data_IF_341785817457
#
_entry.id   IF_341785817457
#
_cell.length_a   1.000
_cell.length_b   1.000
_cell.length_c   1.000
_cell.angle_alpha   90.00
_cell.angle_beta   90.00
_cell.angle_gamma   90.00
#
_symmetry.space_group_name_H-M   'P 1'
#
loop_
_entity.id
_entity.type
_entity.pdbx_description
1 polymer ?
#
# COMPACT_ATOMS: atom_id res chain seq x y z
N UNK A 1 -10.83 42.67 11.81
CA UNK A 1 -10.95 42.03 13.01
C UNK A 1 -12.15 41.04 13.27
N UNK A 2 -11.76 39.77 12.93
CA UNK A 2 -12.62 38.50 12.84
C UNK A 2 -12.40 38.20 14.11
N UNK A 3 -13.76 38.52 14.84
CA UNK A 3 -13.81 38.21 16.26
C UNK A 3 -14.36 36.50 16.40
N UNK A 4 -12.95 36.00 16.63
CA UNK A 4 -13.23 34.47 16.82
C UNK A 4 -14.51 33.93 17.69
N UNK A 5 -15.46 33.67 17.21
CA UNK A 5 -16.54 33.30 18.51
C UNK A 5 -15.75 31.97 19.36
N UNK A 6 -15.59 31.40 20.56
CA UNK A 6 -15.46 30.62 21.25
C UNK A 6 -16.76 29.74 21.37
N UNK A 7 -16.79 28.82 20.08
CA UNK A 7 -17.97 27.67 20.31
C UNK A 7 -18.39 26.92 22.00
N UNK A 8 -19.15 27.59 22.78
CA UNK A 8 -19.71 26.82 23.90
C UNK A 8 -19.40 25.34 23.67
N UNK A 9 -18.61 24.69 24.62
CA UNK A 9 -18.80 23.26 24.72
C UNK A 9 -20.08 22.01 24.17
N UNK A 10 -21.05 23.01 24.56
CA UNK A 10 -22.46 22.16 24.28
C UNK A 10 -22.84 22.40 23.15
N UNK A 11 -22.13 23.19 22.29
CA UNK A 11 -22.86 23.82 20.90
C UNK A 11 -21.45 22.90 19.97
N UNK A 12 -20.10 22.14 20.45
CA UNK A 12 -19.47 21.69 19.45
C UNK A 12 -20.01 20.41 19.91
N UNK A 13 -20.35 19.67 20.64
CA UNK A 13 -21.42 19.00 21.00
C UNK A 13 -22.43 17.95 20.18
N UNK A 14 -23.31 19.87 19.89
CA UNK A 14 -24.61 19.28 19.05
C UNK A 14 -23.70 18.94 17.45
N UNK A 15 -22.82 19.58 16.93
CA UNK A 15 -22.47 19.89 15.34
C UNK A 15 -21.43 18.54 15.34
N UNK A 16 -20.98 18.20 16.38
CA UNK A 16 -20.17 16.58 16.43
C UNK A 16 -21.47 15.66 16.10
N UNK A 17 -22.28 15.80 16.51
CA UNK A 17 -23.63 14.72 16.56
C UNK A 17 -24.38 14.53 14.93
N UNK A 18 -24.64 15.89 14.82
CA UNK A 18 -25.08 16.49 13.52
C UNK A 18 -23.99 15.95 12.08
N UNK A 19 -23.06 16.03 12.60
CA UNK A 19 -22.16 15.68 11.35
C UNK A 19 -21.56 14.66 11.10
N UNK A 20 -21.42 13.82 12.19
CA UNK A 20 -20.79 12.68 12.60
C UNK A 20 -21.75 11.30 12.40
N UNK A 21 -22.97 11.86 13.00
CA UNK A 21 -23.71 10.45 13.52
C UNK A 21 -24.52 10.30 12.19
N UNK A 22 -24.76 10.47 10.67
CA UNK A 22 -25.20 9.96 9.60
C UNK A 22 -24.09 9.05 8.93
N UNK A 23 -22.98 9.71 9.16
CA UNK A 23 -21.86 8.99 8.64
C UNK A 23 -21.48 7.94 9.29
N UNK A 24 -21.67 7.56 10.43
CA UNK A 24 -21.49 6.71 11.39
C UNK A 24 -22.06 5.80 11.75
N UNK A 25 -23.44 6.09 11.44
CA UNK A 25 -24.78 5.32 11.25
C UNK A 25 -24.62 4.28 9.55
N UNK A 26 -24.26 4.92 8.74
CA UNK A 26 -23.69 4.19 7.22
C UNK A 26 -22.77 3.12 7.46
N UNK A 27 -21.28 3.45 8.21
CA UNK A 27 -20.40 2.79 8.51
C UNK A 27 -20.86 1.80 9.15
N UNK A 28 -21.66 1.62 10.44
CA UNK A 28 -22.32 0.64 10.95
C UNK A 28 -22.68 -0.42 10.13
N UNK A 29 -23.71 0.13 9.54
CA UNK A 29 -24.58 -0.63 9.05
C UNK A 29 -23.86 -1.26 7.60
N UNK A 30 -23.44 -0.64 6.54
CA UNK A 30 -22.94 -1.25 5.44
C UNK A 30 -21.17 -1.71 5.65
N UNK A 31 -20.46 -1.46 6.92
CA UNK A 31 -19.58 -2.29 6.98
C UNK A 31 -18.78 -3.03 8.09
N UNK A 32 -19.68 -2.49 9.20
CA UNK A 32 -19.48 -3.35 10.33
C UNK A 32 -20.46 -4.29 10.48
N UNK A 33 -21.67 -4.19 10.37
CA UNK A 33 -22.63 -5.14 10.21
C UNK A 33 -22.05 -6.44 9.52
N UNK A 34 -22.09 -6.18 7.89
CA UNK A 34 -21.52 -7.41 7.04
C UNK A 34 -20.66 -8.35 7.97
N UNK A 35 -19.32 -7.78 8.50
CA UNK A 35 -18.11 -7.98 9.10
C UNK A 35 -18.09 -8.65 10.06
N UNK A 36 -19.93 -8.24 11.33
CA UNK A 36 -20.20 -8.87 11.97
C UNK A 36 -20.32 -10.26 12.22
N UNK A 37 -21.32 -10.65 11.10
CA UNK A 37 -21.91 -11.23 9.98
C UNK A 37 -21.33 -12.38 9.62
N UNK A 38 -20.30 -11.96 8.84
CA UNK A 38 -18.99 -13.11 8.42
C UNK A 38 -18.53 -13.60 9.94
N UNK A 39 -17.80 -12.79 11.06
CA UNK A 39 -17.32 -13.64 11.75
C UNK A 39 -18.00 -14.34 12.29
N UNK A 40 -19.75 -14.23 12.40
CA UNK A 40 -20.57 -15.41 13.04
C UNK A 40 -20.75 -16.36 12.02
N UNK A 41 -20.74 -16.19 10.82
CA UNK A 41 -20.81 -17.05 9.86
C UNK A 41 -19.92 -18.02 9.54
N UNK A 42 -18.60 -17.74 9.90
CA UNK A 42 -17.28 -18.33 9.95
C UNK A 42 -17.43 -19.80 10.90
N UNK A 43 -18.24 -19.73 11.71
CA UNK A 43 -18.42 -20.49 12.79
C UNK A 43 -19.12 -21.50 12.65
N UNK A 44 -19.99 -21.22 11.36
CA UNK A 44 -21.21 -21.95 11.18
C UNK A 44 -20.92 -22.40 9.88
N UNK A 45 -22.00 -23.74 9.58
CA UNK A 45 -21.41 -24.40 7.99
C UNK A 45 -22.47 -23.62 7.21
N UNK A 46 -22.64 -22.66 7.40
CA UNK A 46 -22.99 -21.40 6.49
C UNK A 46 -22.93 -21.80 5.01
N UNK A 47 -23.71 -22.16 3.98
CA UNK A 47 -23.60 -22.29 2.40
C UNK A 47 -24.96 -21.65 1.70
N UNK A 48 -24.31 -20.85 0.78
CA UNK A 48 -25.63 -20.34 -0.18
C UNK A 48 -26.92 -21.51 -0.26
N UNK A 49 -26.41 -22.75 -0.48
CA UNK A 49 -27.52 -23.75 -0.78
C UNK A 49 -28.02 -24.22 0.56
N UNK A 50 -27.43 -23.41 1.64
CA UNK A 50 -28.22 -23.74 2.99
C UNK A 50 -27.93 -23.02 4.11
N UNK A 51 -29.18 -21.55 3.66
CA UNK A 51 -29.06 -20.11 4.66
C UNK A 51 -29.63 -20.37 5.79
N UNK A 52 -30.78 -21.30 5.77
CA UNK A 52 -32.08 -21.25 6.60
C UNK A 52 -31.39 -21.94 8.38
N UNK A 53 -31.12 -23.20 7.79
CA UNK A 53 -30.67 -24.84 8.78
C UNK A 53 -29.25 -24.02 9.21
N UNK A 54 -28.53 -23.22 9.92
CA UNK A 54 -27.25 -22.94 10.58
C UNK A 54 -26.77 -23.74 11.56
N UNK A 55 -25.59 -24.73 11.85
CA UNK A 55 -25.23 -25.03 12.72
C UNK A 55 -23.96 -24.60 12.67
N UNK A 56 -23.64 -24.57 14.26
CA UNK A 56 -22.55 -24.41 14.95
C UNK A 56 -21.30 -25.31 14.94
N UNK A 57 -20.28 -24.89 14.07
CA UNK A 57 -18.84 -25.96 13.62
C UNK A 57 -17.76 -25.74 14.65
N UNK A 58 -18.10 -24.53 15.03
CA UNK A 58 -16.55 -23.80 15.76
C UNK A 58 -15.71 -23.92 14.76
N UNK A 59 -14.76 -24.29 15.21
CA UNK A 59 -13.14 -24.09 14.30
C UNK A 59 -13.07 -24.55 13.26
N UNK A 60 -13.74 -25.77 12.69
CA UNK A 60 -13.88 -27.14 11.38
C UNK A 60 -13.56 -26.11 10.23
N UNK A 61 -14.21 -24.87 9.99
CA UNK A 61 -13.71 -24.30 8.69
C UNK A 61 -12.66 -23.71 8.51
N UNK A 62 -11.41 -22.95 9.41
CA UNK A 62 -10.56 -22.65 9.99
C UNK A 62 -9.74 -23.53 9.34
N UNK A 63 -10.01 -24.97 10.03
CA UNK A 63 -9.05 -25.79 9.73
C UNK A 63 -9.09 -26.39 9.08
N UNK A 64 -9.68 -26.42 8.18
CA UNK A 64 -10.26 -27.10 6.55
C UNK A 64 -9.45 -26.11 5.56
N UNK A 65 -9.54 -25.28 5.80
CA UNK A 65 -8.59 -23.88 5.02
C UNK A 65 -7.36 -24.08 5.26
N UNK A 66 -6.88 -24.36 6.20
CA UNK A 66 -5.07 -24.44 6.45
C UNK A 66 -4.99 -25.73 6.50
N UNK A 67 -5.78 -26.90 5.72
CA UNK A 67 -5.80 -28.17 5.43
C UNK A 67 -5.87 -28.08 3.72
N UNK A 68 -6.50 -27.27 3.11
CA UNK A 68 -6.42 -27.25 1.60
C UNK A 68 -4.92 -26.71 0.90
N UNK A 69 -4.59 -27.10 -0.01
CA UNK A 69 -3.47 -26.64 -0.34
C UNK A 69 -3.38 -25.03 -1.24
N UNK A 70 -3.92 -25.21 -1.89
CA UNK A 70 -4.57 -23.87 -2.73
C UNK A 70 -4.63 -22.93 -1.85
N UNK A 71 -5.39 -22.64 -0.38
CA UNK A 71 -5.51 -21.68 0.52
C UNK A 71 -3.71 -21.30 1.80
N UNK A 72 -3.11 -22.77 1.29
CA UNK A 72 -2.06 -22.73 1.79
C UNK A 72 -0.72 -21.87 1.05
N UNK A 73 -1.10 -21.83 -0.35
CA UNK A 73 -0.41 -21.55 -1.49
C UNK A 73 -0.75 -19.71 -1.02
N UNK A 74 -2.01 -19.64 -1.45
CA UNK A 74 -2.69 -18.13 -1.54
C UNK A 74 -2.01 -17.77 -0.07
N UNK A 75 -2.04 -17.87 1.29
CA UNK A 75 -1.42 -17.57 2.38
C UNK A 75 0.28 -17.43 1.90
N UNK A 76 0.92 -18.34 1.64
CA UNK A 76 2.33 -18.17 1.02
C UNK A 76 2.29 -16.78 0.19
N UNK A 77 1.93 -17.09 -0.91
CA UNK A 77 1.62 -16.35 -1.95
C UNK A 77 1.73 -14.34 -1.31
N UNK A 78 0.71 -14.73 -0.28
CA UNK A 78 0.48 -13.12 0.26
C UNK A 78 1.18 -12.85 1.71
N UNK A 79 2.54 -13.51 1.68
CA UNK A 79 3.20 -13.59 3.01
C UNK A 79 4.35 -12.94 1.65
N UNK A 80 4.94 -13.62 0.78
CA UNK A 80 5.86 -12.99 0.60
C UNK A 80 5.56 -11.80 -0.70
N UNK A 81 4.82 -11.44 -0.72
CA UNK A 81 4.04 -10.06 -1.85
C UNK A 81 3.76 -9.00 -0.59
N UNK A 82 3.34 -9.64 0.35
CA UNK A 82 3.35 -8.61 1.42
C UNK A 82 5.01 -8.23 1.65
N UNK A 83 6.12 -8.85 2.02
CA UNK A 83 7.56 -8.80 2.51
C UNK A 83 7.94 -7.71 1.04
N UNK A 84 8.12 -8.23 -0.47
CA UNK A 84 8.86 -8.13 -1.20
C UNK A 84 8.19 -6.70 -1.61
N UNK A 85 6.98 -6.43 -1.74
CA UNK A 85 6.60 -5.00 -1.96
C UNK A 85 6.59 -3.96 -0.64
N UNK A 86 6.61 -4.61 0.38
CA UNK A 86 6.47 -3.34 1.35
C UNK A 86 8.16 -2.69 1.52
N UNK A 87 8.92 -3.85 1.42
CA UNK A 87 10.50 -3.56 1.47
C UNK A 87 11.03 -2.93 0.10
N UNK A 88 11.01 -3.51 -0.92
CA UNK A 88 11.16 -2.87 -2.21
C UNK A 88 10.60 -1.35 -2.20
N UNK A 89 9.48 -0.88 -1.47
CA UNK A 89 8.98 0.17 -1.88
C UNK A 89 9.57 1.16 -0.91
N UNK A 90 10.12 0.41 0.40
CA UNK A 90 11.10 1.13 1.26
C UNK A 90 12.30 1.16 0.81
N UNK A 91 13.18 0.45 0.56
CA UNK A 91 14.50 0.34 0.05
C UNK A 91 14.55 1.40 -1.14
N UNK A 92 13.34 1.45 -1.82
CA UNK A 92 13.53 2.68 -3.25
C UNK A 92 13.00 3.78 -3.02
N UNK A 93 11.70 3.70 -2.06
CA UNK A 93 11.15 5.27 -1.42
C UNK A 93 11.79 6.16 -0.42
N UNK A 94 12.56 5.38 0.55
CA UNK A 94 13.01 5.95 1.50
C UNK A 94 14.49 7.13 1.07
N UNK A 95 15.55 6.07 -0.18
CA UNK A 95 16.43 6.82 -0.97
C UNK A 95 15.88 8.37 -1.71
N UNK A 96 15.10 8.07 -2.38
CA UNK A 96 14.36 9.05 -3.53
C UNK A 96 13.96 9.82 -2.55
N UNK A 97 13.40 9.91 -0.98
CA UNK A 97 12.79 10.95 -0.50
C UNK A 97 14.03 12.16 -0.04
N UNK A 98 15.49 10.71 0.90
CA UNK A 98 16.36 12.02 0.78
C UNK A 98 17.23 12.55 -0.03
N UNK A 99 17.21 12.13 -1.66
CA UNK A 99 17.56 13.04 -2.48
C UNK A 99 16.55 14.44 -2.74
N UNK A 100 15.27 13.77 -2.83
CA UNK A 100 14.39 15.33 -3.06
C UNK A 100 14.45 15.85 -2.26
N UNK A 101 14.45 15.25 -0.68
CA UNK A 101 14.81 16.58 0.32
C UNK A 101 15.70 17.53 -0.02
N UNK A 102 16.49 17.50 -0.67
CA UNK A 102 18.08 18.63 -1.06
C UNK A 102 17.65 19.47 -1.80
N UNK A 103 18.41 20.47 -1.87
CA UNK A 103 18.03 21.82 -2.86
C UNK A 103 18.65 21.49 -4.36
N UNK A 104 17.19 20.38 -4.96
CA UNK A 104 17.82 20.19 -6.18
C UNK A 104 16.31 21.02 -7.41
N UNK A 105 17.01 21.76 -8.18
CA UNK A 105 16.83 22.70 -9.47
C UNK A 105 15.39 21.91 -9.69
N UNK A 106 15.82 20.51 -9.92
CA UNK A 106 14.42 19.31 -10.69
C UNK A 106 13.39 19.37 -9.99
N UNK A 107 13.99 19.06 -8.30
CA UNK A 107 12.99 18.61 -7.46
C UNK A 107 11.70 18.51 -7.69
N UNK A 108 10.70 19.48 -8.04
CA UNK A 108 9.36 19.22 -8.32
C UNK A 108 9.04 18.63 -9.49
N UNK A 109 10.22 18.39 -10.81
CA UNK A 109 9.67 17.75 -12.02
C UNK A 109 10.28 15.97 -11.07
N UNK A 110 11.52 15.76 -10.94
CA UNK A 110 11.32 14.17 -10.07
C UNK A 110 10.48 13.97 -9.58
N UNK A 111 9.61 14.55 -8.01
CA UNK A 111 8.82 14.05 -7.40
C UNK A 111 7.74 13.58 -8.44
N UNK A 112 7.61 15.05 -9.55
CA UNK A 112 6.23 14.62 -10.65
C UNK A 112 6.49 13.60 -11.12
N UNK A 113 7.50 13.36 -11.92
CA UNK A 113 7.39 11.97 -12.77
C UNK A 113 7.37 10.52 -12.14
N UNK A 114 8.31 10.51 -10.29
CA UNK A 114 8.10 9.45 -9.80
C UNK A 114 6.68 9.09 -9.19
N UNK A 115 5.99 9.88 -9.26
CA UNK A 115 4.53 10.18 -8.21
C UNK A 115 3.53 9.79 -9.20
N UNK A 116 3.81 9.85 -10.77
CA UNK A 116 2.80 9.78 -12.13
C UNK A 116 2.17 8.46 -12.19
N UNK A 117 2.93 7.82 -12.03
CA UNK A 117 2.64 6.15 -11.95
C UNK A 117 0.91 5.97 -11.12
N UNK A 118 1.28 6.63 -9.91
CA UNK A 118 0.41 6.34 -9.03
C UNK A 118 -0.76 7.03 -9.09
N UNK A 119 -0.99 8.02 -10.12
CA UNK A 119 -2.14 8.54 -10.51
C UNK A 119 -3.34 7.48 -11.62
N UNK A 120 -2.85 6.67 -12.04
CA UNK A 120 -3.53 5.82 -12.98
C UNK A 120 -4.43 4.73 -12.24
N UNK A 121 -5.47 4.63 -12.80
CA UNK A 121 -6.07 3.48 -12.47
C UNK A 121 -5.29 1.97 -12.60
N UNK A 122 -5.70 1.21 -11.48
CA UNK A 122 -5.28 -0.22 -11.84
C UNK A 122 -5.36 -0.88 -13.10
N UNK A 123 -6.92 -0.50 -13.97
CA UNK A 123 -6.93 -1.43 -14.97
C UNK A 123 -5.93 -0.67 -16.58
N UNK A 124 -5.84 0.63 -16.00
CA UNK A 124 -4.92 1.03 -17.39
C UNK A 124 -3.07 0.49 -17.00
N UNK A 125 -2.82 0.74 -15.51
CA UNK A 125 -1.87 -0.26 -15.06
C UNK A 125 -1.35 -1.73 -15.63
N UNK A 126 -2.81 -2.50 -15.98
CA UNK A 126 -2.23 -3.56 -16.12
C UNK A 126 -2.43 -4.19 -17.72
N UNK A 127 -3.21 -2.88 -18.56
CA UNK A 127 -3.15 -2.61 -19.96
C UNK A 127 -2.12 -2.76 -19.80
N UNK A 128 -0.89 -1.66 -19.38
CA UNK A 128 0.15 -1.18 -19.66
C UNK A 128 1.27 -2.37 -19.22
N UNK A 129 1.06 -2.98 -18.49
CA UNK A 129 2.17 -3.90 -18.19
C UNK A 129 1.60 -5.33 -18.84
N UNK A 130 0.77 -5.74 -19.21
CA UNK A 130 0.19 -6.33 -20.07
C UNK A 130 0.63 -6.74 -21.48
N UNK A 131 0.72 -5.43 -21.89
CA UNK A 131 1.35 -5.01 -23.01
C UNK A 131 3.27 -5.57 -23.29
N UNK A 132 3.76 -4.49 -21.40
CA UNK A 132 5.06 -4.68 -21.64
C UNK A 132 5.86 -5.64 -21.44
N UNK A 133 4.80 -6.79 -21.09
CA UNK A 133 5.46 -8.18 -20.24
C UNK A 133 4.89 -9.05 -21.27
N UNK A 134 3.73 -8.81 -22.08
CA UNK A 134 3.86 -9.76 -23.60
C UNK A 134 4.73 -10.67 -24.08
N UNK A 135 4.51 -11.97 -24.19
CA UNK A 135 5.03 -12.80 -24.34
C UNK A 135 5.23 -12.84 -26.13
N UNK A 136 4.83 -12.32 -26.61
CA UNK A 136 4.18 -12.21 -28.43
C UNK A 136 5.44 -10.85 -29.09
N UNK A 137 5.48 -11.11 -30.53
CA UNK A 137 6.57 -9.98 -30.31
C UNK A 137 6.09 -8.58 -30.30
N UNK A 138 5.18 -8.59 -30.01
CA UNK A 138 5.25 -7.07 -29.47
C UNK A 138 5.70 -6.94 -28.00
N UNK A 139 5.81 -7.62 -27.35
CA UNK A 139 6.57 -7.46 -26.10
C UNK A 139 7.72 -6.97 -25.86
N UNK A 140 7.66 -6.04 -25.07
CA UNK A 140 8.31 -4.64 -25.03
C UNK A 140 9.62 -5.45 -24.41
N UNK A 141 9.61 -6.36 -23.01
CA UNK A 141 10.91 -6.50 -22.33
C UNK A 141 11.17 -7.49 -23.15
N UNK A 142 10.65 -8.61 -23.62
CA UNK A 142 10.76 -9.93 -24.74
C UNK A 142 11.37 -9.59 -26.24
N UNK A 143 11.29 -8.33 -26.33
CA UNK A 143 11.31 -7.55 -27.81
C UNK A 143 13.27 -7.21 -27.33
N UNK A 144 13.23 -6.48 -26.48
CA UNK A 144 14.74 -6.52 -25.73
C UNK A 144 15.46 -7.26 -25.34
N UNK A 145 15.04 -8.82 -24.83
CA UNK A 145 15.71 -10.07 -24.47
C UNK A 145 16.50 -10.40 -25.37
N UNK A 146 15.36 -10.71 -26.87
CA UNK A 146 15.60 -11.08 -27.80
C UNK A 146 16.98 -10.64 -28.56
N UNK A 147 16.79 -9.45 -28.73
CA UNK A 147 18.15 -8.40 -29.31
C UNK A 147 19.20 -9.12 -28.60
N UNK A 148 19.17 -9.19 -26.97
CA UNK A 148 20.14 -9.09 -26.42
C UNK A 148 20.79 -10.37 -26.52
N UNK A 149 20.14 -11.48 -27.12
CA UNK A 149 20.37 -13.22 -27.26
C UNK A 149 20.05 -13.82 -25.72
N UNK A 150 18.93 -13.37 -24.94
CA UNK A 150 18.93 -13.66 -23.79
C UNK A 150 17.50 -14.28 -24.11
N UNK A 151 16.58 -15.12 -25.02
CA UNK A 151 15.68 -15.69 -25.36
C UNK A 151 14.45 -14.97 -24.63
N UNK A 152 13.65 -15.90 -24.64
CA UNK A 152 12.08 -14.89 -23.98
C UNK A 152 11.44 -15.46 -22.93
N UNK A 153 10.80 -14.38 -21.81
CA UNK A 153 10.51 -14.70 -20.91
C UNK A 153 8.72 -14.77 -20.79
N UNK A 154 8.10 -15.87 -19.99
CA UNK A 154 7.01 -16.11 -20.06
C UNK A 154 6.29 -15.34 -18.49
N UNK A 155 5.49 -14.20 -18.50
CA UNK A 155 5.72 -13.44 -17.45
C UNK A 155 4.23 -13.98 -16.49
N UNK A 156 3.56 -14.29 -17.25
CA UNK A 156 2.60 -15.12 -16.83
C UNK A 156 2.06 -16.19 -16.64
N UNK A 157 3.17 -17.20 -15.94
CA UNK A 157 3.17 -18.75 -15.69
C UNK A 157 2.83 -18.51 -14.61
N UNK A 158 2.38 -19.52 -13.97
CA UNK A 158 2.02 -19.88 -12.71
C UNK A 158 3.55 -19.22 -11.69
N UNK A 159 4.46 -20.03 -11.86
CA UNK A 159 5.67 -19.18 -11.54
C UNK A 159 6.14 -18.07 -11.10
N UNK A 160 5.70 -17.44 -11.93
CA UNK A 160 6.23 -15.94 -12.70
C UNK A 160 5.21 -15.13 -12.24
N UNK A 161 3.80 -15.20 -12.39
CA UNK A 161 2.99 -14.16 -12.37
C UNK A 161 2.95 -13.54 -11.15
N UNK A 162 2.92 -14.64 -9.69
CA UNK A 162 3.29 -13.28 -8.55
C UNK A 162 4.24 -12.20 -8.29
N UNK A 163 5.52 -12.58 -8.87
CA UNK A 163 6.63 -12.08 -9.00
C UNK A 163 6.65 -10.61 -10.09
N UNK A 164 5.86 -10.54 -11.50
CA UNK A 164 5.32 -9.62 -12.53
C UNK A 164 4.46 -8.53 -12.00
N UNK A 165 3.32 -9.30 -10.51
CA UNK A 165 2.32 -8.64 -10.05
C UNK A 165 3.23 -7.30 -9.28
N UNK A 166 3.75 -7.95 -8.04
CA UNK A 166 5.15 -7.20 -7.52
C UNK A 166 5.77 -6.31 -8.20
N UNK A 167 6.73 -6.71 -9.20
CA UNK A 167 7.91 -5.70 -10.10
C UNK A 167 6.01 -4.56 -10.57
N UNK A 168 5.13 -4.59 -11.03
CA UNK A 168 3.81 -3.72 -11.29
C UNK A 168 3.89 -2.94 -10.37
N UNK A 169 3.28 -3.50 -9.29
CA UNK A 169 2.88 -2.58 -7.90
C UNK A 169 4.02 -2.01 -7.31
N UNK A 170 5.35 -1.97 -7.02
CA UNK A 170 6.69 -1.75 -6.69
C UNK A 170 7.05 -0.41 -7.63
N UNK A 171 7.00 -0.39 -8.90
CA UNK A 171 6.63 0.28 -9.78
C UNK A 171 5.93 1.61 -9.93
N UNK A 172 4.84 1.31 -9.28
CA UNK A 172 3.57 1.93 -9.24
C UNK A 172 3.57 3.01 -7.90
N UNK A 173 3.79 2.26 -6.47
CA UNK A 173 3.59 3.10 -5.76
C UNK A 173 4.70 3.42 -5.23
N UNK A 174 5.66 3.06 -5.29
CA UNK A 174 7.43 3.77 -4.95
C UNK A 174 7.06 5.38 -4.86
N UNK A 175 6.84 6.04 -6.04
CA UNK A 175 6.55 7.19 -5.93
C UNK A 175 5.62 7.69 -4.64
N UNK A 176 4.83 6.99 -4.34
CA UNK A 176 3.88 7.20 -2.91
C UNK A 176 4.13 7.01 -2.12
N UNK A 177 5.33 5.99 -1.84
CA UNK A 177 5.97 5.75 -0.42
C UNK A 177 7.16 7.25 -0.50
N UNK A 178 7.71 7.43 -1.53
CA UNK A 178 8.83 8.95 -1.62
C UNK A 178 8.06 9.70 -0.63
N UNK A 179 6.80 10.37 -1.27
CA UNK A 179 5.88 11.21 -0.78
C UNK A 179 5.72 11.43 0.64
N UNK A 180 5.78 10.30 0.98
CA UNK A 180 5.22 10.28 2.67
C UNK A 180 6.27 9.92 3.31
N UNK A 181 7.20 9.81 2.83
CA UNK A 181 8.82 9.15 3.61
C UNK A 181 9.10 11.03 3.69
N UNK A 182 9.38 11.54 2.25
CA UNK A 182 9.39 13.20 2.04
C UNK A 182 8.95 14.48 3.07
N UNK A 183 7.12 14.06 3.39
CA UNK A 183 6.71 14.46 4.31
C UNK A 183 6.70 14.87 5.49
N UNK A 184 7.41 13.24 6.09
CA UNK A 184 7.69 13.07 7.40
C UNK A 184 9.26 13.54 7.90
N UNK A 185 10.33 13.49 6.51
CA UNK A 185 11.33 13.98 6.44
C UNK A 185 11.39 15.49 6.67
N UNK A 186 10.37 16.64 6.05
CA UNK A 186 9.89 17.73 6.14
C UNK A 186 9.55 18.20 7.44
N UNK A 187 8.99 17.51 7.93
CA UNK A 187 8.04 17.90 9.62
C UNK A 187 9.10 18.13 10.78
N UNK A 188 10.59 17.69 10.36
CA UNK A 188 11.76 17.70 11.63
C UNK A 188 11.97 19.12 11.26
N UNK A 189 12.19 19.80 12.63
CA UNK A 189 12.16 21.05 13.18
C UNK A 189 14.01 21.45 12.45
N UNK A 190 14.30 22.42 12.07
CA UNK A 190 15.19 22.64 11.93
C UNK A 190 16.45 23.12 13.00
N UNK A 191 15.54 23.14 14.08
CA UNK A 191 16.03 23.46 15.53
C UNK A 191 17.16 22.43 15.90
N UNK A 192 16.23 21.07 15.39
CA UNK A 192 16.89 19.51 15.58
C UNK A 192 18.18 19.24 15.45
N UNK A 193 18.42 19.87 13.89
CA UNK A 193 19.81 20.23 12.88
C UNK A 193 20.51 20.47 13.51
N UNK A 194 20.11 21.88 13.98
CA UNK A 194 21.09 22.88 14.67
C UNK A 194 21.62 22.30 15.32
N UNK A 195 20.92 21.78 16.64
CA UNK A 195 21.12 21.27 18.05
C UNK A 195 22.47 20.12 17.85
N UNK A 196 22.06 18.95 17.09
CA UNK A 196 22.87 17.83 16.22
C UNK A 196 24.13 18.48 16.08
N UNK A 197 24.37 19.70 15.08
CA UNK A 197 25.16 20.03 14.35
C UNK A 197 26.45 20.64 15.95
N UNK A 198 25.77 21.45 16.88
CA UNK A 198 26.69 21.87 17.82
C UNK A 198 26.88 20.78 18.86
N UNK A 199 26.19 19.94 19.10
CA UNK A 199 26.56 18.63 20.02
C UNK A 199 27.54 17.55 19.12
N UNK A 200 28.51 18.21 17.35
CA UNK A 200 28.98 17.52 16.76
C UNK A 200 28.36 16.44 16.30
N UNK A 201 27.38 15.67 15.67
CA UNK A 201 26.94 14.83 14.90
C UNK A 201 27.41 15.33 13.86
N UNK A 202 27.89 14.17 13.36
CA UNK A 202 28.41 14.19 11.69
C UNK A 202 27.47 13.25 10.94
N UNK A 203 27.60 13.20 9.70
CA UNK A 203 26.71 12.82 9.04
C UNK A 203 25.94 11.69 8.98
N UNK A 204 26.51 10.78 10.24
CA UNK A 204 26.13 9.25 10.36
C UNK A 204 25.63 8.86 11.51
N UNK A 205 26.27 10.53 12.41
CA UNK A 205 24.94 11.14 13.93
C UNK A 205 23.57 11.37 13.36
N UNK A 206 23.29 11.95 12.05
CA UNK A 206 22.26 12.18 11.91
C UNK A 206 21.11 10.80 11.53
N UNK A 207 21.75 9.99 10.63
CA UNK A 207 21.28 8.84 10.14
C UNK A 207 20.26 8.24 11.29
N UNK A 208 20.82 7.90 12.43
CA UNK A 208 20.54 7.53 14.02
C UNK A 208 19.59 8.36 14.74
N UNK A 209 18.97 9.47 14.58
CA UNK A 209 18.25 10.21 15.05
C UNK A 209 16.96 10.19 14.41
N UNK A 210 16.88 9.72 13.00
CA UNK A 210 15.80 9.74 12.24
C UNK A 210 15.10 7.94 12.32
N UNK A 211 15.55 7.30 12.81
CA UNK A 211 15.61 5.97 12.99
C UNK A 211 14.89 5.92 14.40
N UNK A 212 14.56 6.23 15.40
CA UNK A 212 13.97 6.01 16.56
C UNK A 212 12.89 6.97 16.49
#
# INVERSE_FOLDING_TARGET
MVKKRKLRAGELGKYFVIFILPALIIYLLFSITPFLYTIYYSFTDYTDMNPINLHFVGLKNYIKVLQTPVMLAAIKNSVIYAILLTGFQTLLGLPLAFVLNQKLKSRNLLRAVFFFPAVFSSLIIGYLWNFIMSSSDFGLINNILHQLGLGTLNFFTSKNALYSVILTQIWQWTGWAMVIFLANLQSISPDLYEAAEIDGANGRSEERRVGK
#
